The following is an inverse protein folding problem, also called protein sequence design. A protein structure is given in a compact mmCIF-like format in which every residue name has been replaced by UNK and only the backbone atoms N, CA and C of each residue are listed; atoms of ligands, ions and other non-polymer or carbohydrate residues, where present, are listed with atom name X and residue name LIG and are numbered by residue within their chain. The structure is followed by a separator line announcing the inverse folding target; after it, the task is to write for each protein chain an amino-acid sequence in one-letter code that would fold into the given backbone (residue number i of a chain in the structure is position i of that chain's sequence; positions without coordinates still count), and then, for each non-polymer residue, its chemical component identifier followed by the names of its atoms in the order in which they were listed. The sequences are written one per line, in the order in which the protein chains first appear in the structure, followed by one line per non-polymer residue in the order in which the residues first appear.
data_IF_512761976633
#
_entry.id   IF_512761976633
#
_cell.length_a   1.000
_cell.length_b   1.000
_cell.length_c   1.000
_cell.angle_alpha   90.00
_cell.angle_beta   90.00
_cell.angle_gamma   90.00
#
_symmetry.space_group_name_H-M   'P 1'
#
loop_
_entity.id
_entity.type
_entity.pdbx_description
1 polymer ?
#
# COMPACT_ATOMS: atom_id res chain seq x y z
N UNK A 1 -3.78 5.19 -7.89
CA UNK A 1 -4.32 5.32 -9.04
C UNK A 1 -5.94 4.71 -8.71
N UNK A 2 -6.05 3.93 -8.71
CA UNK A 2 -6.72 2.75 -9.73
C UNK A 2 -7.66 2.41 -8.44
N UNK A 3 -7.29 1.95 -7.04
CA UNK A 3 -7.82 1.48 -5.67
C UNK A 3 -8.46 2.58 -5.37
N UNK A 4 -7.93 4.05 -5.96
CA UNK A 4 -8.19 5.26 -5.31
C UNK A 4 -9.44 6.01 -5.73
N UNK A 5 -9.70 5.62 -6.94
CA UNK A 5 -10.59 6.63 -7.69
C UNK A 5 -11.98 5.18 -8.73
N UNK A 6 -11.49 4.16 -8.38
CA UNK A 6 -12.34 3.11 -8.97
C UNK A 6 -11.93 3.68 -10.51
N UNK A 7 -11.17 3.89 -11.39
CA UNK A 7 -10.60 4.29 -13.07
C UNK A 7 -9.60 3.16 -13.12
N UNK A 8 -9.42 2.74 -14.37
CA UNK A 8 -8.21 2.21 -15.03
C UNK A 8 -7.02 3.13 -14.74
N UNK A 9 -5.82 2.89 -14.64
CA UNK A 9 -4.66 3.45 -15.23
C UNK A 9 -4.72 3.99 -16.36
N UNK A 10 -5.02 3.56 -17.48
CA UNK A 10 -5.03 4.18 -18.41
C UNK A 10 -5.91 5.28 -18.74
N UNK A 11 -7.31 5.37 -18.42
CA UNK A 11 -7.91 6.53 -18.24
C UNK A 11 -7.52 7.47 -17.69
N UNK A 12 -6.65 7.42 -16.33
CA UNK A 12 -5.91 8.01 -16.01
C UNK A 12 -4.46 9.02 -16.49
N UNK A 13 -4.17 8.16 -17.23
CA UNK A 13 -2.66 8.47 -17.71
C UNK A 13 -1.69 8.14 -16.93
N UNK A 14 -1.65 7.41 -15.75
CA UNK A 14 -1.20 6.53 -15.09
C UNK A 14 -0.53 5.61 -14.87
N UNK A 15 0.30 5.02 -16.73
CA UNK A 15 0.66 3.80 -16.57
C UNK A 15 1.98 3.25 -16.24
N UNK A 16 3.14 4.10 -15.44
CA UNK A 16 4.07 3.72 -14.83
C UNK A 16 4.33 4.14 -13.50
N UNK A 17 5.05 3.93 -12.94
CA UNK A 17 5.84 4.83 -11.40
C UNK A 17 6.08 5.92 -11.62
N UNK A 18 5.71 6.80 -10.70
CA UNK A 18 4.91 8.07 -10.66
C UNK A 18 6.77 8.42 -10.01
N UNK A 19 7.52 9.18 -10.32
CA UNK A 19 7.59 9.80 -11.61
C UNK A 19 7.83 8.63 -12.24
N UNK A 20 7.68 8.77 -13.71
CA UNK A 20 8.04 8.19 -14.89
C UNK A 20 9.48 8.37 -14.58
N UNK A 21 10.75 7.24 -15.31
CA UNK A 21 11.95 7.61 -15.38
C UNK A 21 12.26 6.55 -16.67
N UNK A 22 13.23 7.71 -17.80
CA UNK A 22 14.08 7.68 -18.82
C UNK A 22 14.25 6.28 -18.48
N UNK A 23 14.80 5.35 -17.27
CA UNK A 23 15.69 3.79 -17.58
C UNK A 23 14.38 2.71 -17.71
N UNK A 24 13.08 3.12 -17.60
CA UNK A 24 12.25 2.14 -18.06
C UNK A 24 11.48 1.89 -19.74
N UNK A 25 12.36 3.21 -20.71
CA UNK A 25 12.52 3.10 -21.85
C UNK A 25 13.86 2.56 -22.18
N UNK A 26 13.78 1.29 -22.83
CA UNK A 26 14.85 0.56 -23.02
C UNK A 26 15.57 1.61 -24.77
N UNK A 27 17.03 1.83 -24.74
CA UNK A 27 17.79 3.06 -25.37
C UNK A 27 17.51 2.75 -26.70
N UNK A 28 16.76 1.28 -27.30
CA UNK A 28 16.56 0.80 -28.46
C UNK A 28 15.11 0.52 -28.59
N UNK A 29 14.09 0.67 -28.09
CA UNK A 29 12.75 0.86 -28.30
C UNK A 29 12.53 1.56 -29.56
N UNK A 30 11.60 0.96 -30.49
CA UNK A 30 11.02 1.06 -31.29
C UNK A 30 10.02 1.97 -31.60
N UNK A 31 9.20 1.45 -30.24
CA UNK A 31 7.59 2.31 -29.89
C UNK A 31 7.94 3.25 -28.92
N UNK A 32 6.96 4.45 -29.30
CA UNK A 32 6.74 5.30 -28.02
C UNK A 32 6.06 4.73 -27.00
N UNK A 33 6.83 4.92 -25.66
CA UNK A 33 6.30 5.21 -24.26
C UNK A 33 5.05 5.54 -24.32
N UNK A 34 3.47 4.92 -23.71
CA UNK A 34 2.52 5.62 -23.57
C UNK A 34 2.56 7.00 -22.99
N UNK A 35 1.87 8.42 -23.10
CA UNK A 35 2.44 9.39 -22.49
C UNK A 35 1.71 9.13 -20.78
N UNK A 36 2.06 9.66 -20.13
CA UNK A 36 1.65 9.65 -18.31
C UNK A 36 2.30 10.60 -18.00
N UNK A 37 1.07 10.85 -17.08
CA UNK A 37 1.09 12.36 -16.17
C UNK A 37 1.81 12.01 -14.91
N UNK A 38 2.50 12.74 -13.93
CA UNK A 38 3.47 12.58 -13.22
C UNK A 38 3.11 12.53 -11.95
N UNK A 39 1.76 12.76 -11.66
CA UNK A 39 1.07 12.69 -10.16
C UNK A 39 -1.12 12.07 -10.64
N UNK A 40 -1.49 11.96 -9.78
CA UNK A 40 -2.64 11.98 -9.85
C UNK A 40 -3.22 13.53 -9.36
N UNK A 41 -4.43 13.53 -10.63
CA UNK A 41 -4.83 14.95 -10.35
C UNK A 41 -5.90 15.15 -9.53
N UNK A 42 -6.00 16.46 -8.96
CA UNK A 42 -6.79 16.66 -7.63
C UNK A 42 -8.28 16.85 -7.85
N UNK A 43 -8.74 16.49 -9.32
CA UNK A 43 -10.54 16.79 -10.11
C UNK A 43 -10.42 15.07 -10.04
N UNK A 44 -10.05 14.62 -10.20
CA UNK A 44 -10.21 12.84 -9.62
C UNK A 44 -10.96 12.56 -8.07
N UNK A 45 -12.16 12.70 -8.09
CA UNK A 45 -12.77 12.08 -6.99
C UNK A 45 -12.28 10.87 -6.18
N UNK A 46 -11.34 10.83 -4.99
CA UNK A 46 -10.96 9.47 -4.51
C UNK A 46 -12.01 8.68 -3.61
N UNK A 47 -12.08 7.86 -2.90
CA UNK A 47 -12.97 7.08 -2.19
C UNK A 47 -12.41 7.82 -0.78
N UNK A 48 -11.37 8.29 -0.23
CA UNK A 48 -11.30 8.88 1.02
C UNK A 48 -12.49 10.23 0.73
N UNK A 49 -12.57 11.28 -0.23
CA UNK A 49 -13.82 12.13 -0.50
C UNK A 49 -14.78 11.55 -0.31
N UNK A 50 -15.09 10.34 -1.03
CA UNK A 50 -16.75 9.80 -0.96
C UNK A 50 -16.73 9.80 0.72
N UNK A 51 -16.60 8.22 0.92
CA UNK A 51 -16.40 8.36 2.38
C UNK A 51 -16.23 9.15 3.82
N UNK A 52 -15.95 10.36 3.42
CA UNK A 52 -16.05 11.83 4.18
C UNK A 52 -17.11 11.91 4.06
N UNK A 53 -18.02 12.08 2.98
CA UNK A 53 -19.22 12.76 2.74
C UNK A 53 -20.30 12.02 3.75
N UNK A 54 -19.92 10.65 3.79
CA UNK A 54 -20.49 9.97 5.08
C UNK A 54 -20.19 10.03 6.34
N UNK A 55 -19.49 10.92 6.91
CA UNK A 55 -18.61 11.00 8.01
C UNK A 55 -17.80 9.76 8.71
N UNK A 56 -16.87 9.44 7.63
CA UNK A 56 -15.78 8.88 7.68
C UNK A 56 -14.82 9.19 8.33
N UNK A 57 -14.10 8.84 9.40
CA UNK A 57 -12.20 9.14 9.35
C UNK A 57 -11.62 8.59 8.33
N UNK A 58 -10.65 9.45 7.92
CA UNK A 58 -9.86 8.85 6.93
C UNK A 58 -8.89 8.65 7.21
N UNK A 59 -7.75 7.88 7.19
CA UNK A 59 -6.06 7.51 7.20
C UNK A 59 -5.42 7.33 6.33
N UNK A 60 -4.63 7.88 5.90
CA UNK A 60 -2.90 7.12 4.89
C UNK A 60 -1.89 7.16 5.86
N UNK A 61 -2.10 5.88 5.67
CA UNK A 61 -0.77 5.12 6.52
C UNK A 61 0.10 4.50 5.35
N UNK A 62 1.26 4.97 5.16
CA UNK A 62 2.72 4.77 4.16
C UNK A 62 2.54 5.59 2.92
N UNK A 63 2.90 4.63 1.97
CA UNK A 63 2.93 4.67 0.82
C UNK A 63 2.19 5.03 -0.43
N UNK A 64 2.47 6.68 -0.36
CA UNK A 64 1.14 7.39 -1.11
C UNK A 64 1.62 7.06 -2.59
N UNK A 65 3.05 7.49 -3.21
CA UNK A 65 3.15 7.82 -4.38
C UNK A 65 2.54 8.09 -5.72
N UNK A 66 1.65 9.23 -5.53
CA UNK A 66 0.85 9.78 -6.30
C UNK A 66 0.70 11.28 -6.76
N UNK A 67 1.74 12.07 -5.35
CA UNK A 67 2.11 13.51 -5.77
C UNK A 67 3.17 13.98 -6.23
N UNK A 68 3.71 12.90 -7.11
CA UNK A 68 4.69 13.64 -8.40
C UNK A 68 6.07 13.28 -7.75
N UNK A 69 6.74 14.46 -8.99
CA UNK A 69 8.49 14.60 -9.07
C UNK A 69 9.23 14.83 -7.76
N UNK A 70 9.91 13.86 -7.54
CA UNK A 70 10.96 13.71 -6.50
C UNK A 70 11.89 14.85 -6.56
N UNK A 71 12.01 16.09 -7.26
CA UNK A 71 12.87 16.66 -7.45
C UNK A 71 12.76 17.93 -7.45
N UNK A 72 11.49 18.07 -7.47
CA UNK A 72 10.63 19.71 -7.21
C UNK A 72 9.77 19.66 -5.95
N UNK A 73 10.97 19.67 -4.76
CA UNK A 73 10.49 19.42 -3.00
C UNK A 73 9.99 20.59 -2.67
N UNK A 74 9.30 21.94 -3.50
CA UNK A 74 9.44 23.04 -2.96
C UNK A 74 7.83 23.53 -3.65
N UNK A 75 6.77 23.19 -3.00
CA UNK A 75 5.09 23.83 -3.45
C UNK A 75 4.60 23.14 -4.18
N UNK A 76 4.83 21.72 -5.02
CA UNK A 76 3.66 21.00 -5.94
C UNK A 76 3.42 19.75 -4.94
N UNK A 77 4.21 18.83 -4.65
CA UNK A 77 4.34 17.63 -4.28
C UNK A 77 3.70 17.48 -2.98
N UNK A 78 3.54 18.94 -1.78
CA UNK A 78 2.55 18.74 -0.29
C UNK A 78 1.48 18.60 -0.89
N UNK A 79 1.10 19.60 -1.75
CA UNK A 79 -0.38 20.44 -2.11
C UNK A 79 -1.19 18.78 -2.64
N UNK A 80 -0.48 17.73 -2.95
CA UNK A 80 -0.99 17.16 -3.46
C UNK A 80 -0.99 15.27 -2.79
N UNK A 81 -0.58 15.48 -1.56
CA UNK A 81 -0.62 14.56 -0.87
C UNK A 81 -2.21 13.94 -0.04
N UNK A 82 -2.07 13.15 0.52
CA UNK A 82 -3.42 12.43 1.02
C UNK A 82 -4.63 13.49 1.60
N UNK A 83 -3.92 13.99 2.19
CA UNK A 83 -4.95 15.42 3.22
C UNK A 83 -5.43 16.14 2.18
N UNK A 84 -5.02 16.33 0.26
CA UNK A 84 -5.83 17.14 -0.62
C UNK A 84 -6.96 15.97 -1.21
N UNK A 85 -7.25 14.85 -0.86
CA UNK A 85 -7.95 13.88 -1.32
C UNK A 85 -8.54 12.73 -0.39
N UNK A 86 -9.42 13.94 0.37
CA UNK A 86 -9.92 13.35 1.75
C UNK A 86 -9.41 12.49 2.89
N UNK A 87 -8.39 12.73 2.81
CA UNK A 87 -7.95 11.95 4.38
C UNK A 87 -7.53 13.07 5.36
N UNK A 88 -8.18 12.62 6.62
CA UNK A 88 -7.59 13.18 7.93
C UNK A 88 -6.19 13.42 8.39
N UNK A 89 -5.83 11.97 8.20
CA UNK A 89 -4.22 11.96 8.74
C UNK A 89 -3.75 11.56 7.69
N UNK A 90 -2.33 11.68 7.24
CA UNK A 90 -1.15 11.36 6.37
C UNK A 90 -0.17 10.85 7.17
N UNK A 91 0.46 9.50 7.42
CA UNK A 91 1.64 9.52 7.92
C UNK A 91 2.74 8.41 6.84
N UNK A 92 3.56 9.50 6.06
CA UNK A 92 4.58 8.99 5.21
C UNK A 92 3.94 9.08 3.74
N UNK A 93 2.59 9.08 3.45
CA UNK A 93 1.99 9.44 2.51
C UNK A 93 3.08 10.22 1.61
N UNK A 94 3.50 10.37 0.77
CA UNK A 94 4.43 11.26 -0.13
C UNK A 94 4.62 10.52 -1.56
N UNK A 95 5.33 11.52 -2.62
CA UNK A 95 5.87 11.39 -3.75
C UNK A 95 6.39 9.38 -4.18
N UNK A 96 7.33 8.95 -2.57
CA UNK A 96 8.15 8.31 -2.72
C UNK A 96 7.62 6.77 -3.36
N UNK A 97 7.95 5.88 -4.23
CA UNK A 97 7.45 4.74 -4.36
C UNK A 97 8.49 3.44 -3.98
N UNK A 98 9.27 3.70 -2.78
CA UNK A 98 9.94 2.95 -1.81
C UNK A 98 10.63 3.83 -0.88
N UNK A 99 10.74 3.42 0.59
CA UNK A 99 11.05 4.08 1.40
C UNK A 99 12.89 4.47 1.16
N UNK A 100 13.42 5.76 1.58
CA UNK A 100 15.06 5.68 1.50
C UNK A 100 15.69 4.85 2.72
N UNK A 101 14.77 4.44 3.89
CA UNK A 101 15.38 3.84 4.59
C UNK A 101 14.35 3.13 5.40
N UNK A 102 13.97 1.50 5.76
CA UNK A 102 12.87 1.21 6.90
C UNK A 102 13.58 1.73 8.19
N UNK A 103 14.53 1.88 8.60
CA UNK A 103 14.90 2.29 10.47
C UNK A 103 15.06 3.78 10.25
N UNK A 104 14.57 4.79 11.59
CA UNK A 104 14.72 6.11 11.75
C UNK A 104 16.31 6.40 11.53
N UNK A 105 16.41 7.65 11.06
CA UNK A 105 16.34 8.31 10.39
C UNK A 105 15.15 7.53 8.96
N UNK A 106 13.73 7.68 8.60
CA UNK A 106 13.01 7.10 7.43
C UNK A 106 13.64 8.09 6.19
N UNK A 107 13.72 9.39 6.69
CA UNK A 107 13.95 10.01 5.64
C UNK A 107 12.88 10.47 4.58
N UNK A 108 12.01 10.45 5.00
CA UNK A 108 10.46 10.57 4.57
C UNK A 108 9.98 11.65 5.16
N UNK A 109 9.70 12.65 4.09
CA UNK A 109 9.05 14.21 4.65
C UNK A 109 7.55 14.55 5.41
N UNK A 110 7.03 13.15 4.99
CA UNK A 110 5.80 12.89 5.22
C UNK A 110 5.57 12.02 6.61
N UNK A 111 6.39 11.65 7.30
CA UNK A 111 6.44 11.05 8.45
C UNK A 111 6.96 11.76 9.83
N UNK A 112 6.58 11.76 10.74
CA UNK A 112 7.57 12.43 11.62
C UNK A 112 8.23 11.83 12.32
N UNK A 113 9.44 12.03 13.09
CA UNK A 113 10.92 11.28 13.10
C UNK A 113 10.30 10.31 14.71
N UNK A 114 11.30 9.14 14.51
CA UNK A 114 10.53 8.08 15.33
C UNK A 114 11.84 7.98 16.35
N UNK A 115 11.54 6.78 17.14
CA UNK A 115 12.47 6.52 17.93
C UNK A 115 13.91 5.96 17.30
N UNK A 116 14.89 6.28 17.58
CA UNK A 116 16.05 5.57 16.80
C UNK A 116 16.70 4.04 16.90
N UNK A 117 16.72 3.48 15.55
CA UNK A 117 16.33 2.40 14.95
C UNK A 117 14.87 1.88 15.10
N UNK A 118 13.69 2.55 15.27
CA UNK A 118 12.35 2.55 15.11
C UNK A 118 12.43 1.94 13.45
N UNK A 119 11.28 0.60 13.45
CA UNK A 119 11.28 0.48 12.44
C UNK A 119 10.15 0.57 11.68
N UNK A 120 10.07 1.08 10.44
CA UNK A 120 9.23 1.78 9.74
C UNK A 120 7.82 0.78 9.81
N UNK A 121 8.17 -0.27 9.33
CA UNK A 121 7.07 -1.47 9.49
C UNK A 121 6.10 -0.95 10.56
N UNK A 122 6.92 -1.21 11.85
CA UNK A 122 6.02 -1.11 13.26
C UNK A 122 5.33 0.27 13.47
N UNK A 123 5.96 1.24 13.07
CA UNK A 123 6.03 2.62 13.23
C UNK A 123 4.56 3.00 12.42
N UNK A 124 4.49 2.48 11.10
CA UNK A 124 2.64 2.66 10.11
C UNK A 124 1.54 1.56 10.99
N UNK A 125 1.91 0.69 11.97
CA UNK A 125 1.15 0.20 12.16
C UNK A 125 1.11 0.87 13.69
N UNK A 126 1.61 1.42 14.44
CA UNK A 126 1.20 2.25 15.53
C UNK A 126 -0.13 2.99 15.45
N UNK A 127 0.82 3.78 14.22
CA UNK A 127 -0.09 5.06 13.49
C UNK A 127 -1.45 4.44 13.49
N UNK A 128 -1.93 3.06 12.94
CA UNK A 128 -3.06 2.48 12.21
C UNK A 128 -3.69 2.47 13.65
N UNK A 129 -3.12 1.56 15.08
CA UNK A 129 -4.03 1.42 15.62
C UNK A 129 -3.91 2.47 16.99
N UNK A 130 -3.45 3.67 16.82
CA UNK A 130 -3.73 5.15 17.26
C UNK A 130 -4.61 5.78 16.92
N UNK A 131 -5.34 5.51 15.20
CA UNK A 131 -6.20 6.01 14.85
C UNK A 131 -7.51 5.30 14.95
N UNK A 132 -7.72 3.98 14.85
CA UNK A 132 -8.61 2.94 15.20
C UNK A 132 -9.30 3.53 16.48
N UNK A 133 -8.27 3.92 17.83
CA UNK A 133 -8.16 3.88 19.18
C UNK A 133 -9.66 4.98 19.16
N UNK A 134 -8.70 6.07 18.91
CA UNK A 134 -9.18 7.73 18.93
C UNK A 134 -10.62 7.86 17.53
N UNK A 135 -10.67 6.78 16.91
CA UNK A 135 -11.92 7.26 16.00
C UNK A 135 -12.49 5.70 16.15
N UNK A 136 -12.71 5.03 17.39
CA UNK A 136 -13.71 3.58 17.93
C UNK A 136 -15.23 4.12 17.67
N UNK A 137 -15.62 5.39 18.45
CA UNK A 137 -16.96 5.74 17.90
C UNK A 137 -17.55 6.02 17.13
N UNK A 138 -16.97 6.39 15.50
CA UNK A 138 -17.27 6.56 14.40
C UNK A 138 -17.13 5.39 13.19
N UNK A 139 -17.42 5.31 12.15
CA UNK A 139 -17.23 4.68 10.84
C UNK A 139 -16.00 4.98 10.64
N UNK A 140 -14.35 4.21 10.36
CA UNK A 140 -13.14 4.93 9.69
C UNK A 140 -12.92 3.44 8.51
N UNK A 141 -11.95 4.63 7.99
CA UNK A 141 -11.01 3.96 6.50
C UNK A 141 -10.03 4.12 6.87
N UNK A 142 -8.82 3.12 6.78
CA UNK A 142 -7.72 3.03 6.77
C UNK A 142 -6.70 2.96 5.84
N UNK A 143 -6.11 3.54 4.56
CA UNK A 143 -5.67 3.27 3.86
C UNK A 143 -3.88 2.60 4.62
N UNK A 144 -3.96 1.36 5.14
CA UNK A 144 -2.41 1.24 5.15
C UNK A 144 -1.82 0.43 4.48
N UNK A 145 -1.10 1.37 3.48
CA UNK A 145 -0.20 1.10 2.66
C UNK A 145 0.91 0.96 2.84
N UNK A 146 1.84 -0.43 3.45
CA UNK A 146 3.32 -0.34 3.98
C UNK A 146 3.86 -0.10 2.96
N UNK A 147 5.01 0.41 2.88
CA UNK A 147 6.41 0.21 2.14
C UNK A 147 6.74 -0.75 2.18
N UNK A 148 6.60 -2.21 3.08
CA UNK A 148 7.43 -3.04 3.08
C UNK A 148 6.56 -4.19 2.23
N UNK A 149 7.06 -4.81 1.30
CA UNK A 149 8.13 -5.50 1.17
C UNK A 149 9.40 -4.67 0.06
N UNK A 150 9.05 -3.97 -0.39
CA UNK A 150 10.19 -2.78 -1.19
C UNK A 150 10.99 -3.12 -1.21
N UNK A 151 12.23 -2.94 -1.78
CA UNK A 151 13.58 -1.96 -1.34
C UNK A 151 13.44 -0.99 -1.07
N UNK A 152 14.60 -0.85 -0.02
CA UNK A 152 15.76 -1.64 0.54
C UNK A 152 15.41 -2.71 0.96
N UNK A 153 16.14 -4.21 0.65
CA UNK A 153 15.83 -5.14 1.85
C UNK A 153 16.29 -5.18 3.19
N UNK A 154 15.31 -4.33 4.10
CA UNK A 154 16.26 -3.93 5.27
C UNK A 154 14.47 -4.78 6.43
N UNK A 155 15.05 -5.03 7.34
CA UNK A 155 14.33 -6.02 8.45
C UNK A 155 15.03 -6.18 9.62
N UNK A 156 14.46 -6.07 11.09
CA UNK A 156 15.06 -6.33 12.29
C UNK A 156 16.00 -7.46 12.17
N UNK A 157 17.50 -7.47 12.68
CA UNK A 157 18.37 -8.53 12.85
C UNK A 157 18.01 -9.98 13.12
N UNK A 158 16.95 -9.88 14.26
CA UNK A 158 16.42 -11.35 14.38
C UNK A 158 15.74 -11.71 13.39
N UNK A 159 14.82 -10.95 12.87
CA UNK A 159 14.35 -11.62 11.98
C UNK A 159 15.14 -12.47 10.80
N UNK A 160 15.90 -11.33 10.07
CA UNK A 160 17.29 -11.69 9.20
C UNK A 160 17.84 -12.89 9.72
N UNK A 161 18.22 -13.01 11.25
CA UNK A 161 19.45 -14.20 11.34
C UNK A 161 18.15 -15.20 11.73
N UNK A 162 16.88 -15.18 11.76
CA UNK A 162 16.44 -16.34 11.64
C UNK A 162 16.01 -17.23 10.63
N UNK A 163 15.88 -16.48 9.45
CA UNK A 163 15.72 -16.65 8.06
C UNK A 163 17.00 -17.15 7.23
N UNK A 164 18.20 -16.97 7.62
CA UNK A 164 19.67 -17.09 7.07
C UNK A 164 19.80 -18.30 6.48
N UNK A 165 19.65 -19.30 7.57
CA UNK A 165 19.57 -21.25 7.42
C UNK A 165 18.55 -21.33 6.57
N UNK A 166 17.12 -20.98 6.31
CA UNK A 166 16.13 -21.26 6.21
C UNK A 166 16.41 -21.84 4.40
N UNK A 167 16.24 -23.20 4.18
CA UNK A 167 16.26 -23.68 2.82
C UNK A 167 15.28 -23.11 1.82
N UNK A 168 16.10 -22.98 0.76
CA UNK A 168 14.87 -22.92 -0.21
C UNK A 168 14.10 -21.57 -0.47
N UNK A 169 14.79 -20.32 0.59
CA UNK A 169 14.41 -18.86 0.23
C UNK A 169 15.43 -18.15 -0.98
N UNK A 170 15.41 -17.61 -2.03
CA UNK A 170 16.17 -16.87 -2.62
C UNK A 170 16.80 -15.46 -1.93
N UNK A 171 15.95 -14.88 -0.93
CA UNK A 171 16.50 -13.37 -0.19
C UNK A 171 15.67 -13.95 0.90
N UNK A 172 16.68 -14.31 2.20
CA UNK A 172 16.23 -14.50 3.26
C UNK A 172 15.65 -12.66 4.03
N UNK A 173 16.54 -12.07 3.39
CA UNK A 173 16.07 -10.50 3.92
C UNK A 173 14.61 -10.16 3.25
N UNK A 174 13.62 -11.09 2.50
CA UNK A 174 12.89 -10.72 2.13
C UNK A 174 11.62 -11.31 2.68
N UNK A 175 11.89 -12.12 3.14
CA UNK A 175 11.21 -13.31 3.87
C UNK A 175 11.04 -12.89 5.27
N UNK A 176 12.00 -12.24 6.18
CA UNK A 176 12.57 -11.34 6.98
C UNK A 176 11.21 -10.44 7.10
N UNK A 177 11.49 -9.32 5.78
CA UNK A 177 10.21 -8.35 6.17
C UNK A 177 8.94 -8.87 5.36
N UNK A 178 8.68 -9.94 5.05
CA UNK A 178 7.53 -10.18 4.79
C UNK A 178 6.82 -10.97 6.17
N UNK A 179 7.50 -11.28 7.64
CA UNK A 179 7.07 -11.95 8.85
C UNK A 179 6.87 -10.66 9.61
N UNK A 180 7.70 -9.48 9.24
CA UNK A 180 7.76 -8.12 9.97
C UNK A 180 6.11 -7.44 9.47
N UNK A 181 6.22 -7.81 7.98
CA UNK A 181 4.92 -7.01 7.91
C UNK A 181 3.72 -7.82 8.68
N UNK A 182 3.55 -9.17 8.37
CA UNK A 182 2.72 -10.47 9.01
C UNK A 182 2.50 -10.03 10.32
N UNK A 183 3.50 -9.83 11.17
CA UNK A 183 3.30 -9.64 12.54
C UNK A 183 3.01 -7.97 13.05
N UNK A 184 3.02 -6.81 11.96
CA UNK A 184 2.26 -6.10 11.90
C UNK A 184 1.04 -5.76 12.05
N UNK A 185 0.47 -6.63 10.81
CA UNK A 185 -0.84 -6.83 10.45
C UNK A 185 -1.91 -7.27 11.78
N UNK A 186 -0.58 -8.11 11.90
CA UNK A 186 -1.47 -8.82 13.28
C UNK A 186 -2.08 -8.22 14.49
N UNK A 187 -0.96 -7.39 14.81
CA UNK A 187 -1.77 -5.92 16.02
C UNK A 187 -2.33 -5.47 15.89
N UNK A 188 -2.49 -4.69 14.47
CA UNK A 188 -3.61 -4.05 14.50
C UNK A 188 -4.90 -5.01 14.49
N UNK A 189 -4.98 -6.29 13.53
CA UNK A 189 -6.06 -7.13 13.99
C UNK A 189 -6.36 -7.23 15.36
N UNK A 190 -5.80 -7.70 16.01
CA UNK A 190 -5.59 -7.77 17.83
C UNK A 190 -6.10 -7.02 18.28
N UNK A 191 -5.59 -5.56 17.75
CA UNK A 191 -6.04 -4.03 18.68
C UNK A 191 -7.88 -4.15 18.06
N UNK A 192 -8.36 -4.34 16.62
CA UNK A 192 -9.96 -4.01 16.20
C UNK A 192 -10.75 -5.68 17.72
N UNK A 193 -10.04 -6.55 18.01
CA UNK A 193 -10.59 -7.45 18.60
C UNK A 193 -10.56 -6.98 20.26
N UNK A 194 -9.84 -5.82 20.46
CA UNK A 194 -9.71 -5.27 22.22
C UNK A 194 -10.18 -4.41 22.10
N UNK A 195 -10.66 -3.54 20.95
CA UNK A 195 -11.82 -2.34 21.01
C UNK A 195 -13.45 -3.06 21.02
N UNK A 196 -13.59 -4.45 20.57
CA UNK A 196 -14.35 -4.80 20.12
C UNK A 196 -15.17 -4.44 18.99
N UNK A 197 -14.25 -3.87 17.69
CA UNK A 197 -14.78 -3.19 16.10
C UNK A 197 -14.32 -4.39 15.12
N UNK A 198 -14.03 -5.66 15.88
CA UNK A 198 -14.04 -6.67 14.45
C UNK A 198 -14.84 -7.56 13.95
N UNK A 199 -16.34 -7.27 14.33
CA UNK A 199 -17.67 -7.96 13.87
C UNK A 199 -18.06 -6.73 12.77
N UNK A 200 -17.77 -5.24 12.82
CA UNK A 200 -18.13 -4.01 12.46
C UNK A 200 -16.76 -3.78 11.99
N UNK A 201 -16.10 -4.37 10.77
CA UNK A 201 -14.79 -4.03 10.55
C UNK A 201 -14.55 -5.03 9.12
N UNK A 202 -14.87 -4.76 8.13
CA UNK A 202 -14.09 -5.08 6.46
C UNK A 202 -12.51 -5.15 6.57
N UNK A 203 -11.75 -5.97 6.71
CA UNK A 203 -10.39 -6.19 5.98
C UNK A 203 -10.47 -6.69 5.09
N UNK A 204 -9.40 -5.84 4.06
CA UNK A 204 -9.18 -6.36 3.04
C UNK A 204 -7.34 -6.21 3.03
N UNK A 205 -6.64 -7.61 2.48
CA UNK A 205 -5.13 -7.24 2.69
C UNK A 205 -5.16 -7.79 1.05
N UNK A 206 -4.16 -6.72 0.31
CA UNK A 206 -3.61 -7.31 -1.07
C UNK A 206 -2.37 -6.84 -1.33
N UNK A 207 -1.74 -6.83 -2.15
CA UNK A 207 -0.56 -6.00 -2.94
C UNK A 207 -0.75 -5.38 -4.41
N UNK A 208 0.24 -4.65 -4.27
CA UNK A 208 -0.20 -3.63 -5.17
C UNK A 208 0.56 -3.80 -7.01
N UNK A 209 1.49 -5.14 -6.91
CA UNK A 209 2.18 -5.96 -7.91
C UNK A 209 2.91 -6.95 -7.52
N UNK A 210 2.96 -8.06 -8.38
CA UNK A 210 4.08 -9.24 -8.32
C UNK A 210 5.03 -8.67 -7.58
N UNK A 211 5.95 -9.68 -7.21
CA UNK A 211 7.38 -9.69 -6.54
C UNK A 211 8.37 -8.58 -7.21
N UNK A 212 9.29 -8.13 -7.05
CA UNK A 212 10.45 -8.10 -7.57
C UNK A 212 11.02 -9.02 -7.84
N UNK A 213 11.89 -8.87 -9.07
CA UNK A 213 12.43 -10.59 -10.07
C UNK A 213 13.69 -10.60 -9.17
N UNK A 214 13.35 -12.22 -9.04
CA UNK A 214 14.92 -12.08 -8.37
C UNK A 214 14.92 -12.59 -6.27
N UNK A 215 13.74 -11.78 -5.83
CA UNK A 215 13.60 -11.99 -4.65
C UNK A 215 13.44 -13.35 -3.76
N UNK A 216 12.28 -13.40 -4.87
CA UNK A 216 11.58 -15.07 -4.27
C UNK A 216 11.54 -15.66 -5.58
N UNK A 217 10.62 -16.93 -5.57
CA UNK A 217 9.98 -17.43 -6.64
C UNK A 217 8.65 -17.50 -6.38
N UNK A 218 8.26 -17.23 -8.16
CA UNK A 218 7.30 -17.25 -8.40
C UNK A 218 6.33 -18.20 -8.97
N UNK A 219 6.53 -19.52 -9.20
CA UNK A 219 5.85 -20.56 -9.60
C UNK A 219 4.76 -20.71 -9.04
N UNK A 220 3.84 -21.28 -9.98
CA UNK A 220 4.00 -21.39 -11.40
C UNK A 220 3.77 -20.21 -12.10
N UNK A 221 3.28 -19.15 -11.82
CA UNK A 221 2.98 -17.86 -12.50
C UNK A 221 4.43 -17.39 -13.37
N UNK A 222 4.28 -16.90 -14.56
CA UNK A 222 5.36 -16.49 -15.09
C UNK A 222 5.58 -15.07 -14.80
N UNK A 223 6.87 -14.46 -15.07
CA UNK A 223 7.23 -13.42 -14.91
C UNK A 223 7.23 -12.62 -13.25
N UNK A 224 7.57 -11.52 -13.41
CA UNK A 224 7.41 -10.77 -12.03
C UNK A 224 7.01 -9.17 -12.19
N UNK A 225 7.04 -7.97 -11.71
CA UNK A 225 7.29 -7.13 -11.14
C UNK A 225 7.66 -6.46 -12.79
N UNK A 226 6.92 -5.82 -13.15
CA UNK A 226 7.09 -4.95 -14.43
C UNK A 226 6.59 -5.62 -15.90
N UNK A 227 6.02 -7.13 -15.51
CA UNK A 227 5.49 -7.82 -16.66
C UNK A 227 3.96 -7.89 -16.50
N UNK A 228 3.58 -7.69 -17.65
CA UNK A 228 1.81 -8.36 -17.91
C UNK A 228 1.60 -9.79 -17.54
N UNK A 229 2.54 -10.64 -17.50
CA UNK A 229 2.32 -11.85 -16.94
C UNK A 229 1.76 -12.54 -15.59
N UNK A 230 1.04 -13.45 -15.33
CA UNK A 230 0.60 -13.45 -13.72
C UNK A 230 1.46 -13.60 -12.80
N UNK A 231 2.52 -13.83 -12.67
CA UNK A 231 3.58 -13.58 -11.80
C UNK A 231 3.38 -11.84 -11.73
N UNK A 232 3.68 -10.93 -12.07
CA UNK A 232 3.41 -9.39 -12.44
C UNK A 232 1.87 -8.62 -12.00
N UNK A 233 0.84 -9.31 -11.84
CA UNK A 233 -0.48 -8.57 -12.17
C UNK A 233 -1.12 -9.91 -11.35
N UNK A 234 -0.84 -11.24 -11.10
CA UNK A 234 -1.80 -11.95 -9.72
C UNK A 234 -1.35 -11.87 -8.64
N UNK A 235 -1.74 -11.28 -7.85
CA UNK A 235 -1.47 -10.97 -5.87
C UNK A 235 -2.59 -11.89 -5.41
N UNK A 236 -2.49 -11.67 -4.05
CA UNK A 236 -3.03 -12.54 -3.00
C UNK A 236 -3.77 -11.45 -2.67
N UNK A 237 -4.96 -11.74 -2.41
CA UNK A 237 -6.09 -11.35 -2.26
C UNK A 237 -6.84 -11.84 -0.85
N UNK A 238 -7.14 -11.01 0.25
CA UNK A 238 -7.70 -11.81 1.61
C UNK A 238 -9.13 -10.93 1.48
N UNK A 239 -9.60 -10.97 2.27
CA UNK A 239 -10.92 -10.58 2.70
C UNK A 239 -11.66 -11.06 4.10
N UNK A 240 -11.90 -10.48 4.97
CA UNK A 240 -12.14 -10.65 6.17
C UNK A 240 -13.14 -9.88 6.68
N UNK A 241 -14.34 -10.51 7.01
CA UNK A 241 -15.52 -9.44 7.16
C UNK A 241 -16.55 -10.70 8.37
N UNK A 242 -16.52 -10.38 9.75
CA UNK A 242 -17.18 -11.25 10.17
C UNK A 242 -18.98 -11.02 9.93
N UNK A 243 -19.13 -12.29 9.81
CA UNK A 243 -20.74 -12.37 9.50
C UNK A 243 -21.27 -11.98 8.06
N UNK A 244 -20.28 -11.99 7.68
CA UNK A 244 -20.61 -11.02 5.86
C UNK A 244 -19.98 -12.38 5.06
N UNK A 245 -18.29 -12.34 5.23
CA UNK A 245 -17.71 -13.20 4.39
C UNK A 245 -17.83 -14.88 5.08
N UNK A 246 -17.59 -15.55 4.97
CA UNK A 246 -17.76 -17.22 5.12
C UNK A 246 -16.51 -17.53 5.11
N UNK A 247 -16.04 -17.82 7.09
CA UNK A 247 -14.78 -18.21 6.85
C UNK A 247 -14.02 -19.29 6.72
N UNK A 248 -12.40 -19.27 5.86
CA UNK A 248 -11.99 -20.80 5.28
C UNK A 248 -12.24 -20.44 3.91
N UNK A 249 -13.21 -19.66 3.37
CA UNK A 249 -13.55 -19.62 2.13
C UNK A 249 -12.70 -19.50 1.07
N UNK A 250 -12.62 -20.06 -0.50
CA UNK A 250 -11.99 -19.10 -1.87
C UNK A 250 -12.85 -18.90 -2.74
N UNK A 251 -12.58 -17.72 -3.16
CA UNK A 251 -13.14 -17.57 -4.69
C UNK A 251 -12.58 -17.29 -5.77
N UNK A 252 -13.25 -18.12 -7.21
CA UNK A 252 -12.18 -18.44 -8.01
C UNK A 252 -12.55 -17.10 -9.22
N UNK A 253 -13.45 -15.82 -8.85
CA UNK A 253 -14.25 -14.93 -9.23
C UNK A 253 -12.54 -14.14 -9.76
N UNK A 254 -12.29 -13.42 -11.04
CA UNK A 254 -11.16 -12.65 -11.11
C UNK A 254 -11.98 -11.42 -10.46
N UNK A 255 -10.85 -10.68 -9.54
CA UNK A 255 -11.31 -9.11 -9.21
C UNK A 255 -10.08 -8.48 -9.44
N UNK A 256 -10.27 -6.69 -9.69
CA UNK A 256 -9.00 -6.16 -10.53
C UNK A 256 -9.08 -5.35 -9.49
N UNK A 257 -8.38 -4.18 -9.39
CA UNK A 257 -7.93 -3.25 -8.14
C UNK A 257 -9.10 -2.07 -8.68
N UNK A 258 -9.59 -2.23 -10.06
CA UNK A 258 -10.76 -0.83 -9.88
C UNK A 258 -11.95 -1.24 -8.79
N UNK A 259 -12.05 -2.69 -8.64
CA UNK A 259 -13.86 -3.48 -8.40
C UNK A 259 -13.27 -2.64 -6.54
N UNK A 260 -12.38 -2.36 -5.85
CA UNK A 260 -12.75 -2.04 -4.38
C UNK A 260 -12.62 -0.69 -4.71
N UNK A 261 -12.81 0.08 -5.49
CA UNK A 261 -13.62 1.22 -5.23
C UNK A 261 -15.46 1.73 -4.74
N UNK A 262 -15.74 0.51 -6.19
CA UNK A 262 -17.10 0.83 -5.82
C UNK A 262 -17.49 -0.69 -4.66
N UNK A 263 -16.66 -1.33 -4.47
CA UNK A 263 -17.00 -2.87 -3.38
C UNK A 263 -17.05 -1.74 -2.23
N UNK A 264 -16.25 -1.05 -1.67
CA UNK A 264 -15.94 0.16 -0.24
C UNK A 264 -16.92 0.97 -0.01
N UNK A 265 -17.34 1.75 -1.26
CA UNK A 265 -18.76 2.52 -1.44
C UNK A 265 -19.96 1.80 -0.69
N UNK A 266 -20.33 0.68 -1.64
CA UNK A 266 -21.17 -0.29 -1.13
C UNK A 266 -21.46 -0.51 -0.13
N UNK A 267 -20.01 -1.16 0.66
CA UNK A 267 -19.94 -1.48 2.19
C UNK A 267 -20.79 -0.02 2.84
N UNK A 268 -19.90 0.46 2.55
CA UNK A 268 -20.51 2.04 3.29
C UNK A 268 -21.81 2.81 3.18
N UNK A 269 -22.58 1.89 2.09
CA UNK A 269 -24.18 2.27 1.71
C UNK A 269 -24.13 3.65 1.06
N UNK A 270 -23.11 4.25 0.16
CA UNK A 270 -22.93 5.30 -1.09
C UNK A 270 -23.09 4.40 -2.46
#
# INVERSE_FOLDING_TARGET
AAIMTGQSPARLAITNHLPDQERFQPDNATLRSAETVNHLALDYVTIAERLKEAGYANAFIGKWHLSGKREEMSTTEPARRPEWQGFDLNVGGCCYGGPPSYFEPYRNPAIKAGKKGEYLTERLSDEAINFIREHRDRPFFIALWNYTVHWPMQAPRDLIDKYKTRPGLKDHRYAAMIEAMDTQISRVLVSLDALKLTDDTLVIFTSDNGAFGGVTDLHPLRGCKGYLYEGGIRVPLIVRWPGQVKPGSTCATPVISTDFYPTILDVAGL
#
